data_IF_498259625443
#
_entry.id   IF_498259625443
#
_cell.length_a   1.000
_cell.length_b   1.000
_cell.length_c   1.000
_cell.angle_alpha   90.00
_cell.angle_beta   90.00
_cell.angle_gamma   90.00
#
_symmetry.space_group_name_H-M   'P 1'
#
loop_
_entity.id
_entity.type
_entity.pdbx_description
1 polymer ?
#
# COMPACT_ATOMS: atom_id res chain seq x y z
N UNK A 1 -18.34 8.80 -13.47
CA UNK A 1 -17.15 7.64 -13.11
C UNK A 1 -17.68 5.90 -13.82
N UNK A 2 -17.14 5.17 -14.45
CA UNK A 2 -16.88 4.13 -14.81
C UNK A 2 -17.09 3.53 -16.16
N UNK A 3 -17.37 4.75 -16.72
CA UNK A 3 -16.93 4.62 -18.53
C UNK A 3 -15.25 4.20 -19.25
N UNK A 4 -14.69 5.02 -18.29
CA UNK A 4 -13.05 4.46 -18.63
C UNK A 4 -12.34 4.34 -16.87
N UNK A 5 -11.26 4.15 -17.08
CA UNK A 5 -10.43 4.08 -15.97
C UNK A 5 -10.48 4.74 -14.32
N UNK A 6 -10.30 4.02 -14.08
CA UNK A 6 -10.56 4.73 -11.74
C UNK A 6 -9.31 4.06 -11.04
N UNK A 7 -9.48 4.31 -9.81
CA UNK A 7 -8.79 4.07 -8.91
C UNK A 7 -9.54 5.08 -7.98
N UNK A 8 -9.90 3.95 -6.55
CA UNK A 8 -10.05 4.39 -5.47
C UNK A 8 -9.33 3.25 -4.10
N UNK A 9 -9.22 4.56 -3.88
CA UNK A 9 -8.04 3.91 -2.83
C UNK A 9 -8.52 4.42 -0.95
N UNK A 10 -8.48 3.57 -0.17
CA UNK A 10 -8.51 4.09 1.22
C UNK A 10 -7.55 3.76 1.81
N UNK A 11 -7.03 4.42 3.52
CA UNK A 11 -6.37 3.31 4.66
C UNK A 11 -7.94 2.57 5.28
N UNK A 12 -7.87 1.62 6.04
CA UNK A 12 -8.60 0.74 6.34
C UNK A 12 -7.90 0.00 7.52
N UNK A 13 -8.79 -0.24 9.10
CA UNK A 13 -7.93 -0.95 9.95
C UNK A 13 -9.82 -1.57 10.43
N UNK A 14 -9.49 -2.95 10.33
CA UNK A 14 -10.79 -3.88 11.00
C UNK A 14 -10.10 -5.05 11.33
N UNK A 15 -10.95 -5.50 12.47
CA UNK A 15 -10.59 -7.32 12.78
C UNK A 15 -12.01 -7.91 12.86
N UNK A 16 -13.32 -6.80 12.02
CA UNK A 16 -14.31 -8.03 11.96
C UNK A 16 -14.30 -9.12 10.99
N UNK A 17 -14.38 -10.21 11.31
CA UNK A 17 -14.16 -11.13 10.28
C UNK A 17 -15.78 -11.38 9.31
N UNK A 18 -16.23 -10.22 8.58
CA UNK A 18 -17.71 -9.83 8.00
C UNK A 18 -17.05 -9.13 6.91
N UNK A 19 -17.83 -9.68 5.59
CA UNK A 19 -18.17 -8.33 4.59
C UNK A 19 -18.18 -7.02 5.22
N UNK A 20 -17.53 -6.12 4.07
CA UNK A 20 -17.27 -4.97 4.71
C UNK A 20 -17.26 -3.72 3.69
N UNK A 21 -18.70 -3.02 3.30
CA UNK A 21 -18.54 -2.14 2.27
C UNK A 21 -17.77 -0.76 2.56
N UNK A 22 -16.41 -0.50 1.49
CA UNK A 22 -15.40 0.55 2.26
C UNK A 22 -16.01 1.52 0.98
N UNK A 23 -15.86 1.14 -0.14
CA UNK A 23 -16.87 2.09 -1.14
C UNK A 23 -17.28 1.55 -2.15
N UNK A 24 -18.66 2.46 -2.24
CA UNK A 24 -19.92 1.84 -3.67
C UNK A 24 -20.27 2.85 -4.46
N UNK A 25 -19.98 3.12 -5.81
CA UNK A 25 -20.59 3.62 -6.72
C UNK A 25 -21.53 2.66 -7.44
N UNK A 26 -22.80 3.12 -7.39
CA UNK A 26 -23.80 2.23 -8.38
C UNK A 26 -24.80 1.91 -7.60
N UNK A 27 -25.34 0.66 -7.56
CA UNK A 27 -26.56 0.10 -6.68
C UNK A 27 -26.08 -1.67 -5.94
N UNK A 28 -26.19 -1.98 -4.73
CA UNK A 28 -25.86 -3.00 -4.70
C UNK A 28 -27.09 -4.43 -5.16
N UNK A 29 -28.27 -3.34 -4.65
CA UNK A 29 -29.32 -4.34 -5.40
C UNK A 29 -30.19 -3.71 -6.08
N UNK A 30 -31.09 -4.30 -6.83
CA UNK A 30 -32.50 -4.07 -7.21
C UNK A 30 -31.83 -3.79 -9.44
N UNK A 31 -30.71 -4.52 -9.12
CA UNK A 31 -29.79 -4.36 -10.66
C UNK A 31 -29.74 -2.77 -10.62
N UNK A 32 -28.63 -2.86 -12.12
CA UNK A 32 -27.92 -1.62 -12.42
C UNK A 32 -26.39 -1.91 -12.56
N UNK A 33 -25.92 -0.57 -12.75
CA UNK A 33 -24.26 -0.68 -12.94
C UNK A 33 -23.55 -1.06 -11.73
N UNK A 34 -22.30 -0.98 -11.31
CA UNK A 34 -21.65 -0.70 -10.41
C UNK A 34 -19.83 -1.03 -10.31
N UNK A 35 -19.48 -0.36 -9.54
CA UNK A 35 -18.12 -0.85 -8.56
C UNK A 35 -18.14 -0.94 -7.08
N UNK A 36 -18.09 -1.88 -6.37
CA UNK A 36 -18.01 -2.36 -5.28
C UNK A 36 -16.92 -2.74 -4.45
N UNK A 37 -15.59 -1.47 -3.95
CA UNK A 37 -15.13 -2.21 -2.97
C UNK A 37 -15.05 -1.97 -1.52
N UNK A 38 -14.86 -3.24 -1.26
CA UNK A 38 -14.91 -3.83 -0.05
C UNK A 38 -13.92 -4.91 0.92
N UNK A 39 -14.59 -5.70 1.84
CA UNK A 39 -13.19 -6.69 2.53
C UNK A 39 -14.48 -7.76 2.41
N UNK A 40 -13.97 -8.98 1.97
CA UNK A 40 -14.81 -9.64 1.78
C UNK A 40 -14.86 -10.93 3.50
N UNK A 41 -16.07 -11.72 3.87
CA UNK A 41 -15.75 -12.43 5.32
C UNK A 41 -14.65 -13.48 4.81
N UNK A 42 -13.53 -13.37 3.95
CA UNK A 42 -12.64 -14.40 3.80
C UNK A 42 -10.84 -12.91 3.95
N UNK A 43 -11.55 -11.50 4.18
CA UNK A 43 -10.49 -10.60 4.70
C UNK A 43 -9.53 -10.10 3.51
N UNK A 44 -10.52 -10.73 2.45
CA UNK A 44 -9.28 -10.10 1.05
C UNK A 44 -10.35 -8.46 0.80
N UNK A 45 -9.26 -7.72 0.08
CA UNK A 45 -9.55 -6.45 -0.57
C UNK A 45 -9.74 -6.87 -1.74
N UNK A 46 -11.62 -6.81 -1.77
CA UNK A 46 -12.17 -7.17 -3.36
C UNK A 46 -12.74 -5.82 -4.38
N UNK A 47 -12.79 -6.06 -5.40
CA UNK A 47 -13.61 -5.02 -6.24
C UNK A 47 -14.24 -5.74 -7.03
N UNK A 48 -15.49 -5.89 -6.91
CA UNK A 48 -17.06 -6.22 -7.89
C UNK A 48 -17.19 -5.14 -8.62
N UNK A 49 -17.23 -5.78 -9.99
CA UNK A 49 -18.24 -4.58 -11.19
C UNK A 49 -19.32 -5.54 -11.76
N UNK A 50 -20.07 -4.54 -12.35
CA UNK A 50 -20.82 -5.01 -12.81
C UNK A 50 -21.85 -4.01 -13.81
N UNK A 51 -21.68 -4.15 -14.95
CA UNK A 51 -22.27 -3.61 -16.15
C UNK A 51 -24.07 -2.99 -16.50
N UNK A 52 -24.35 -4.30 -15.74
CA UNK A 52 -25.73 -5.20 -15.49
C UNK A 52 -26.21 -6.04 -16.56
N UNK A 53 -24.76 -6.57 -17.33
CA UNK A 53 -24.86 -7.96 -18.12
C UNK A 53 -23.72 -8.74 -17.39
N UNK A 54 -22.62 -8.47 -17.29
CA UNK A 54 -20.91 -9.18 -16.74
C UNK A 54 -20.37 -8.41 -15.42
N UNK A 55 -20.83 -9.63 -14.43
CA UNK A 55 -19.72 -9.19 -13.31
C UNK A 55 -18.31 -9.36 -13.60
N UNK A 56 -17.79 -8.75 -12.88
CA UNK A 56 -16.25 -9.21 -12.56
C UNK A 56 -15.91 -8.70 -11.34
N UNK A 57 -14.98 -9.70 -10.72
CA UNK A 57 -14.66 -9.36 -8.90
C UNK A 57 -12.83 -9.76 -9.87
N UNK A 58 -12.18 -9.05 -8.90
CA UNK A 58 -11.15 -9.39 -7.89
C UNK A 58 -10.76 -9.25 -6.79
N UNK A 59 -10.22 -10.25 -5.92
CA UNK A 59 -9.76 -10.57 -4.77
C UNK A 59 -7.92 -10.30 -4.87
N UNK A 60 -7.93 -9.16 -3.61
CA UNK A 60 -6.31 -9.97 -2.92
C UNK A 60 -5.38 -11.21 -3.12
N UNK A 61 -4.51 -11.43 -3.09
CA UNK A 61 -3.98 -12.51 -2.97
C UNK A 61 -3.77 -12.70 -1.17
N UNK A 62 -3.73 -11.75 -0.40
CA UNK A 62 -3.69 -11.73 1.14
C UNK A 62 -4.97 -11.12 2.30
N UNK A 63 -5.09 -11.15 2.81
CA UNK A 63 -6.19 -11.23 3.65
C UNK A 63 -5.81 -10.06 4.90
N UNK A 64 -6.65 -8.95 5.20
CA UNK A 64 -6.21 -7.72 6.12
C UNK A 64 -7.39 -7.20 7.07
N UNK A 65 -7.82 -8.54 7.52
CA UNK A 65 -8.62 -8.44 8.80
C UNK A 65 -8.38 -8.74 10.33
N UNK A 66 -7.02 -8.34 10.43
CA UNK A 66 -5.27 -8.42 11.13
C UNK A 66 -5.57 -7.19 12.31
N UNK A 67 -6.63 -6.69 12.15
CA UNK A 67 -6.77 -5.34 12.94
C UNK A 67 -5.42 -4.15 13.16
N UNK A 68 -4.44 -4.64 11.91
CA UNK A 68 -4.23 -3.23 11.67
C UNK A 68 -4.21 -2.64 10.81
N UNK A 69 -3.37 -0.98 10.55
CA UNK A 69 -3.58 -0.29 9.34
C UNK A 69 -3.25 -0.42 7.89
N UNK A 70 -4.23 -0.39 6.77
CA UNK A 70 -3.88 -1.28 5.87
C UNK A 70 -4.20 -0.10 4.44
N UNK A 71 -3.44 0.57 3.71
CA UNK A 71 -3.63 0.98 2.57
C UNK A 71 -3.80 0.19 1.34
N UNK A 72 -5.28 0.06 0.91
CA UNK A 72 -6.06 -0.52 -0.11
C UNK A 72 -5.94 0.18 -1.01
N UNK A 73 -6.03 -0.05 -2.48
CA UNK A 73 -6.14 0.46 -3.72
C UNK A 73 -6.57 -0.09 -4.79
N UNK A 74 -8.08 -0.34 -5.20
CA UNK A 74 -8.45 -1.04 -6.19
C UNK A 74 -8.46 0.19 -7.45
N UNK A 75 -8.68 -0.74 -8.67
CA UNK A 75 -9.01 -0.12 -10.16
C UNK A 75 -9.49 -0.83 -10.88
N UNK A 76 -9.73 0.42 -12.05
CA UNK A 76 -9.64 -0.35 -13.51
C UNK A 76 -8.75 0.07 -14.27
N UNK A 77 -7.72 -0.60 -15.06
CA UNK A 77 -6.85 -0.19 -15.52
C UNK A 77 -7.13 -1.21 -17.28
N UNK A 78 -7.42 0.00 -17.65
CA UNK A 78 -8.36 -0.04 -19.32
C UNK A 78 -9.25 -2.06 -19.32
N UNK A 79 -8.76 -2.59 -20.03
CA UNK A 79 -9.38 -3.69 -19.39
C UNK A 79 -9.02 -5.10 -19.05
N UNK A 80 -8.71 -4.38 -17.31
CA UNK A 80 -8.13 -4.81 -16.45
C UNK A 80 -8.82 -4.45 -15.33
N UNK A 81 -9.04 -5.24 -14.31
CA UNK A 81 -8.94 -4.67 -12.83
C UNK A 81 -7.45 -5.18 -12.28
N UNK A 82 -7.57 -4.33 -11.09
CA UNK A 82 -6.18 -4.39 -10.52
C UNK A 82 -6.78 -4.25 -8.75
N UNK A 83 -5.88 -4.97 -7.97
CA UNK A 83 -5.60 -4.42 -6.08
C UNK A 83 -4.24 -4.37 -6.04
N UNK A 84 -4.07 -3.15 -4.72
CA UNK A 84 -3.04 -2.88 -4.78
C UNK A 84 -2.95 -3.00 -2.99
N UNK A 85 -2.22 -3.26 -2.21
CA UNK A 85 -2.22 -3.05 -0.71
C UNK A 85 -1.21 -2.81 -0.32
N UNK A 86 -0.93 -1.92 0.56
CA UNK A 86 0.57 -1.15 0.92
C UNK A 86 1.14 -0.75 0.27
N UNK A 87 0.99 -0.28 -0.86
CA UNK A 87 1.45 0.22 -1.95
C UNK A 87 2.33 -0.56 -3.11
N UNK A 88 2.08 -1.88 -2.99
CA UNK A 88 2.48 -3.31 -3.71
C UNK A 88 1.10 -3.65 -4.61
N UNK A 89 1.42 -4.39 -5.94
CA UNK A 89 0.42 -5.48 -6.53
C UNK A 89 0.48 -6.59 -5.53
N UNK A 90 -0.95 -6.96 -5.25
CA UNK A 90 -1.70 -7.77 -4.59
C UNK A 90 -2.29 -8.90 -5.37
N UNK A 91 -2.32 -9.21 -6.56
CA UNK A 91 -2.90 -10.30 -7.21
C UNK A 91 -2.94 -10.26 -9.19
N UNK A 92 -2.54 -11.13 -9.32
CA UNK A 92 -2.65 -11.29 -10.80
C UNK A 92 -4.47 -10.70 -11.47
N UNK A 93 -4.20 -9.12 -12.47
CA UNK A 93 -4.73 -8.71 -13.09
C UNK A 93 -6.09 -9.34 -13.41
N UNK A 94 -7.29 -9.35 -13.77
CA UNK A 94 -8.48 -9.78 -13.97
C UNK A 94 -8.67 -9.24 -15.19
N UNK A 95 -9.33 -9.70 -15.99
CA UNK A 95 -9.91 -8.87 -17.41
C UNK A 95 -11.47 -8.70 -17.45
N UNK A 96 -11.46 -7.39 -18.18
CA UNK A 96 -12.48 -7.14 -18.37
C UNK A 96 -13.35 -6.88 -19.43
N UNK A 97 -12.53 -7.88 -20.15
CA UNK A 97 -12.82 -8.32 -21.82
C UNK A 97 -14.58 -8.46 -21.44
N UNK A 98 -15.69 -8.32 -22.72
CA UNK A 98 -16.69 -8.14 -22.99
C UNK A 98 -17.51 -7.23 -21.98
N UNK A 99 -16.71 -6.31 -21.03
CA UNK A 99 -17.33 -5.82 -19.54
C UNK A 99 -17.67 -4.35 -20.07
N UNK A 100 -19.13 -3.82 -20.30
CA UNK A 100 -18.84 -2.00 -20.79
C UNK A 100 -18.57 -1.10 -19.87
N UNK A 101 -19.66 -0.37 -20.22
CA UNK A 101 -19.95 1.13 -19.43
C UNK A 101 -19.91 0.79 -18.11
N UNK A 102 -19.28 0.57 -16.82
CA UNK A 102 -19.49 0.61 -15.18
C UNK A 102 -20.26 2.17 -14.61
N UNK A 103 -20.64 2.90 -16.04
CA UNK A 103 -21.28 4.76 -15.53
C UNK A 103 -22.52 4.47 -14.97
N UNK A 104 -23.21 4.46 -13.82
CA UNK A 104 -24.45 5.09 -13.83
C UNK A 104 -24.42 6.32 -13.25
N UNK A 105 -25.30 7.54 -13.95
CA UNK A 105 -25.50 8.75 -13.73
C UNK A 105 -26.25 9.30 -12.47
N UNK A 106 -27.15 8.51 -12.83
CA UNK A 106 -28.29 8.29 -11.66
C UNK A 106 -28.38 7.93 -9.83
N UNK A 107 -27.02 6.67 -9.74
CA UNK A 107 -26.62 6.13 -8.62
C UNK A 107 -25.71 6.98 -7.78
N UNK A 108 -25.91 7.11 -6.31
CA UNK A 108 -25.52 7.38 -5.54
C UNK A 108 -23.76 6.97 -5.48
N UNK A 109 -23.34 7.75 -4.44
CA UNK A 109 -21.96 6.89 -3.89
C UNK A 109 -22.13 6.83 -2.63
N UNK A 110 -21.34 6.12 -2.13
CA UNK A 110 -21.31 5.87 -0.30
C UNK A 110 -20.05 5.27 -0.07
N UNK A 111 -19.61 5.68 1.11
CA UNK A 111 -18.03 5.11 1.57
C UNK A 111 -18.73 4.17 2.99
N UNK A 112 -17.88 3.54 3.85
CA UNK A 112 -18.52 2.81 5.15
C UNK A 112 -19.99 2.38 4.99
N UNK A 113 -20.69 1.90 4.00
CA UNK A 113 -22.14 1.35 3.63
C UNK A 113 -22.59 1.53 2.16
N UNK A 114 -23.25 -0.50 1.97
CA UNK A 114 -23.87 -0.05 0.59
C UNK A 114 -25.18 0.35 0.80
N UNK A 115 -25.45 0.86 -0.59
CA UNK A 115 -26.78 1.70 -0.91
C UNK A 115 -27.88 0.93 -1.34
N UNK A 116 -28.95 0.25 0.16
CA UNK A 116 -30.23 -0.44 -0.23
C UNK A 116 -31.32 0.25 -1.06
N UNK A 117 -32.40 -0.19 -1.42
CA UNK A 117 -33.32 1.20 -1.28
C UNK A 117 -33.83 0.14 -0.36
N UNK A 118 -34.72 0.67 0.09
CA UNK A 118 -35.52 0.10 1.62
C UNK A 118 -35.70 -0.83 2.52
N UNK A 119 -35.92 -1.92 1.81
CA UNK A 119 -36.13 -2.83 2.23
C UNK A 119 -35.27 -4.36 2.19
N UNK A 120 -33.88 -4.05 2.11
CA UNK A 120 -32.91 -5.45 1.56
C UNK A 120 -32.02 -5.41 3.20
N UNK A 121 -32.36 -6.69 3.75
CA UNK A 121 -31.54 -6.98 4.88
C UNK A 121 -29.93 -6.94 4.91
N UNK A 122 -29.37 -6.59 3.96
CA UNK A 122 -27.85 -7.21 3.28
C UNK A 122 -27.29 -6.18 3.24
N UNK A 123 -27.55 -5.08 3.70
CA UNK A 123 -26.77 -4.18 4.03
C UNK A 123 -25.64 -4.19 4.66
N UNK A 124 -24.55 -4.29 4.20
CA UNK A 124 -23.13 -4.44 4.83
C UNK A 124 -22.26 -3.30 5.20
N UNK A 125 -22.14 -3.08 6.48
CA UNK A 125 -21.58 -1.60 6.74
C UNK A 125 -19.98 -2.32 6.58
N UNK A 126 -18.68 -1.07 6.60
CA UNK A 126 -17.40 -1.89 6.89
C UNK A 126 -17.91 -1.20 8.57
N UNK A 127 -17.43 -2.49 9.61
CA UNK A 127 -17.03 -2.64 10.69
C UNK A 127 -16.03 -2.15 10.74
N UNK A 128 -15.65 -0.88 10.77
CA UNK A 128 -13.94 -0.93 11.55
C UNK A 128 -13.52 0.66 11.18
N UNK A 129 -12.27 1.01 11.01
CA UNK A 129 -11.57 2.63 11.20
C UNK A 129 -11.75 2.96 9.46
N UNK A 130 -11.83 3.85 8.45
CA UNK A 130 -11.56 4.03 7.08
C UNK A 130 -11.33 5.85 7.55
N UNK A 131 -10.07 5.69 6.57
CA UNK A 131 -9.44 6.94 6.53
C UNK A 131 -8.78 7.61 5.61
N UNK A 132 -8.53 8.76 4.83
CA UNK A 132 -7.74 9.21 3.60
C UNK A 132 -8.71 8.37 2.40
N UNK A 133 -10.17 8.51 2.30
CA UNK A 133 -10.48 7.94 1.20
C UNK A 133 -10.19 8.70 -0.63
N UNK A 134 -9.61 8.32 -1.04
CA UNK A 134 -9.24 9.18 -2.20
C UNK A 134 -9.99 8.08 -4.01
N UNK A 135 -10.61 9.17 -4.33
CA UNK A 135 -11.66 8.71 -5.80
C UNK A 135 -10.63 9.36 -6.70
N UNK A 136 -9.94 8.66 -8.31
CA UNK A 136 -9.37 9.06 -9.13
C UNK A 136 -10.14 8.69 -9.76
N UNK A 137 -10.70 9.70 -10.95
CA UNK A 137 -10.98 9.67 -13.00
C UNK A 137 -9.81 9.09 -13.86
N UNK A 138 -9.14 7.96 -13.05
CA UNK A 138 -8.09 7.68 -13.98
C UNK A 138 -7.19 6.23 -13.24
N UNK A 139 -6.77 5.16 -14.10
CA UNK A 139 -5.49 4.16 -13.53
C UNK A 139 -4.35 4.61 -12.93
N UNK A 140 -4.14 4.46 -11.60
CA UNK A 140 -2.71 5.26 -10.54
C UNK A 140 -1.53 4.28 -11.26
N UNK A 141 -0.35 4.79 -11.78
CA UNK A 141 0.94 4.39 -11.61
C UNK A 141 1.16 3.60 -10.44
N UNK A 142 1.51 2.40 -10.45
CA UNK A 142 2.42 1.91 -9.15
C UNK A 142 3.37 2.78 -8.30
N UNK A 143 4.29 3.91 -8.69
CA UNK A 143 4.75 4.63 -8.34
C UNK A 143 3.70 5.70 -7.66
N UNK A 144 2.47 6.06 -8.06
CA UNK A 144 2.29 7.03 -8.17
C UNK A 144 0.99 6.45 -6.24
N UNK A 145 1.10 5.24 -6.54
CA UNK A 145 0.28 4.14 -5.17
C UNK A 145 1.09 3.98 -4.04
N UNK A 146 2.27 4.17 -4.44
CA UNK A 146 3.57 4.23 -3.71
C UNK A 146 3.93 5.31 -2.48
N UNK A 147 3.44 6.27 -3.50
CA UNK A 147 3.78 7.81 -2.48
C UNK A 147 2.57 8.18 -1.92
N UNK A 148 1.59 7.65 -2.25
CA UNK A 148 0.32 7.90 -1.95
C UNK A 148 -0.18 7.15 -0.55
N UNK A 149 0.21 5.77 -0.40
CA UNK A 149 0.82 5.11 0.42
C UNK A 149 2.02 5.78 1.48
N UNK A 150 3.24 5.79 1.29
CA UNK A 150 3.87 6.52 2.10
C UNK A 150 3.60 8.14 2.79
N UNK A 151 2.83 9.18 1.85
CA UNK A 151 2.01 10.36 2.74
C UNK A 151 1.26 9.90 3.65
N UNK A 152 0.64 8.85 3.61
CA UNK A 152 -0.59 8.51 4.61
C UNK A 152 0.63 8.09 5.97
N UNK A 153 1.66 7.55 5.98
CA UNK A 153 2.97 7.11 7.01
C UNK A 153 3.20 8.10 7.84
N UNK A 154 3.59 9.04 7.05
CA UNK A 154 5.02 10.41 7.49
C UNK A 154 3.78 11.14 8.18
N UNK A 155 3.18 10.62 9.47
CA UNK A 155 2.61 10.95 10.36
C UNK A 155 3.48 11.75 12.01
N UNK A 156 4.64 12.16 11.74
CA UNK A 156 5.54 12.89 12.87
C UNK A 156 5.94 13.93 12.30
N UNK A 157 5.68 15.08 12.03
CA UNK A 157 6.61 15.91 11.93
C UNK A 157 6.58 17.09 12.96
N UNK A 158 7.62 16.42 14.17
CA UNK A 158 8.30 16.90 14.92
C UNK A 158 8.87 18.28 14.80
N UNK A 159 7.90 19.93 15.17
CA UNK A 159 8.75 20.41 15.20
C UNK A 159 8.96 20.52 17.13
N UNK A 160 10.60 20.33 16.66
CA UNK A 160 11.48 20.58 17.77
C UNK A 160 11.82 22.03 17.91
N UNK A 161 10.99 22.52 19.06
CA UNK A 161 11.25 23.89 19.72
C UNK A 161 12.73 24.15 19.41
N UNK A 162 12.41 25.18 18.93
CA UNK A 162 14.37 25.69 18.59
C UNK A 162 14.95 26.75 19.87
N UNK A 163 15.47 26.03 21.10
CA UNK A 163 15.85 26.25 22.06
C UNK A 163 16.89 27.78 22.17
N UNK A 164 16.84 28.71 22.37
CA UNK A 164 17.60 30.08 22.82
C UNK A 164 18.88 29.44 23.02
N UNK A 165 19.51 29.54 21.83
CA UNK A 165 21.09 30.32 22.23
C UNK A 165 21.49 30.78 23.25
N UNK A 166 21.56 30.94 24.29
CA UNK A 166 22.24 32.17 25.49
C UNK A 166 23.74 31.82 25.01
N UNK A 167 23.76 32.77 24.46
CA UNK A 167 25.81 33.12 23.95
C UNK A 167 26.04 33.61 25.58
N UNK A 168 26.48 32.95 26.15
CA UNK A 168 28.25 33.28 27.01
C UNK A 168 29.05 34.43 26.98
N UNK A 169 29.07 35.60 27.35
CA UNK A 169 29.98 36.08 26.75
C UNK A 169 31.64 36.16 28.34
N UNK A 170 32.89 36.15 26.89
CA UNK A 170 33.83 35.63 27.83
C UNK A 170 34.67 36.95 28.69
N UNK A 171 34.53 36.70 29.94
CA UNK A 171 35.47 37.71 30.43
C UNK A 171 37.26 37.07 30.18
N UNK A 172 37.96 38.13 30.29
CA UNK A 172 39.88 37.37 30.25
C UNK A 172 40.36 37.58 31.38
N UNK A 173 41.22 36.86 31.67
CA UNK A 173 42.56 36.97 31.83
C UNK A 173 43.90 36.02 32.03
N UNK A 174 45.26 36.86 31.90
CA UNK A 174 46.21 36.71 32.50
C UNK A 174 47.04 35.09 32.49
N UNK A 175 47.72 34.33 31.58
CA UNK A 175 49.34 34.81 31.56
C UNK A 175 50.36 33.62 31.81
N UNK A 176 51.45 33.62 30.99
CA UNK A 176 52.59 32.83 31.49
C UNK A 176 53.36 31.49 31.44
N UNK A 177 53.95 31.71 30.47
CA UNK A 177 55.39 30.71 30.52
C UNK A 177 55.05 29.26 30.32
N UNK A 178 55.98 28.22 29.60
CA UNK A 178 57.18 28.46 29.20
C UNK A 178 57.89 26.87 28.41
N UNK A 179 58.10 26.89 27.60
CA UNK A 179 59.66 26.04 27.12
C UNK A 179 58.98 24.89 26.53
N UNK A 180 59.81 24.16 26.08
CA UNK A 180 60.25 22.98 25.66
C UNK A 180 60.44 21.68 24.45
N UNK A 181 61.19 21.70 23.34
CA UNK A 181 61.10 20.57 22.22
C UNK A 181 60.20 20.05 21.74
N UNK A 182 60.40 19.84 20.60
CA UNK A 182 61.71 19.31 19.80
C UNK A 182 62.42 17.89 19.93
N UNK A 183 62.00 16.88 19.52
CA UNK A 183 61.68 16.70 18.00
C UNK A 183 61.53 15.11 17.68
N UNK A 184 60.35 15.40 16.31
CA UNK A 184 61.08 14.08 15.95
C UNK A 184 61.05 12.47 15.77
N UNK A 185 59.58 11.13 15.27
CA UNK A 185 60.65 10.62 14.27
C UNK A 185 59.76 9.11 14.38
N UNK A 186 58.70 9.28 12.97
CA UNK A 186 58.80 8.05 12.24
C UNK A 186 58.36 6.42 12.35
N UNK A 187 57.52 6.12 11.75
CA UNK A 187 57.29 4.69 10.92
C UNK A 187 56.56 4.01 12.23
N UNK A 188 55.25 2.97 11.84
CA UNK A 188 55.00 2.15 11.18
C UNK A 188 54.86 0.73 12.22
N UNK A 189 54.37 -0.29 11.27
CA UNK A 189 53.71 -0.99 10.68
C UNK A 189 52.61 -1.99 11.08
N UNK A 190 51.87 -2.58 9.54
CA UNK A 190 51.29 -4.26 9.46
C UNK A 190 50.89 -4.57 10.05
N UNK A 191 50.01 -5.73 10.14
CA UNK A 191 49.36 -6.20 8.67
C UNK A 191 48.35 -7.93 8.75
N UNK A 192 47.81 -7.75 7.51
CA UNK A 192 47.20 -9.26 7.64
C UNK A 192 46.43 -10.15 8.46
N UNK A 193 45.85 -11.54 8.51
CA UNK A 193 45.66 -12.36 7.11
C UNK A 193 44.51 -13.69 8.09
N UNK A 194 43.55 -14.19 7.28
CA UNK A 194 43.23 -14.76 5.74
C UNK A 194 41.94 -15.28 6.03
N UNK A 195 41.39 -15.58 4.55
CA UNK A 195 40.27 -16.54 4.84
C UNK A 195 40.79 -17.72 4.41
N UNK A 196 40.53 -18.98 4.49
CA UNK A 196 40.68 -20.50 4.02
C UNK A 196 39.63 -20.91 3.21
N UNK A 197 40.53 -21.52 2.29
CA UNK A 197 39.95 -22.76 1.37
C UNK A 197 38.24 -23.37 1.43
N UNK A 198 37.91 -22.91 0.57
CA UNK A 198 36.96 -24.84 0.15
C UNK A 198 37.37 -25.57 -1.08
N UNK A 199 37.82 -26.93 -1.24
CA UNK A 199 37.73 -27.81 -2.02
C UNK A 199 37.07 -28.71 -2.27
N UNK A 200 36.61 -28.79 -3.81
CA UNK A 200 36.94 -30.11 -4.28
C UNK A 200 35.26 -31.27 -4.01
N UNK A 201 34.69 -31.91 -4.10
CA UNK A 201 34.34 -33.28 -4.85
C UNK A 201 33.34 -32.97 -6.42
N UNK A 202 33.25 -34.19 -7.23
CA UNK A 202 32.65 -34.38 -8.55
C UNK A 202 32.09 -35.72 -8.07
N UNK A 203 31.06 -35.84 -9.48
CA UNK A 203 30.74 -36.87 -10.07
C UNK A 203 28.79 -37.00 -10.01
N UNK A 204 28.11 -37.84 -10.32
CA UNK A 204 28.18 -38.35 -11.87
C UNK A 204 27.21 -38.91 -12.54
N UNK A 205 26.44 -38.38 -13.67
CA UNK A 205 25.57 -39.07 -14.72
C UNK A 205 24.46 -40.00 -14.57
N UNK A 206 23.45 -39.85 -15.19
CA UNK A 206 22.51 -40.66 -15.60
C UNK A 206 21.12 -40.46 -16.33
N UNK A 207 21.79 -40.52 -17.75
CA UNK A 207 20.56 -40.39 -19.11
C UNK A 207 19.84 -41.45 -19.38
N UNK A 208 18.85 -41.52 -19.80
CA UNK A 208 18.43 -42.88 -19.44
C UNK A 208 17.21 -42.51 -20.91
N UNK A 209 16.88 -42.47 -22.23
CA UNK A 209 15.66 -42.40 -22.47
C UNK A 209 14.89 -43.89 -23.01
N UNK A 210 14.07 -43.69 -23.31
CA UNK A 210 13.04 -44.93 -24.27
C UNK A 210 11.84 -44.69 -24.26
N UNK A 211 10.82 -44.49 -25.71
CA UNK A 211 9.78 -44.68 -25.73
C UNK A 211 8.77 -43.87 -25.76
#
# INVERSE_FOLDING_TARGET
>A
MGSGDFTVCAWIKTSDPNDGTIFLKGRRYGGGKRYNFYLDAQGHITLNTDDNSISRVIDSDGSYEDGAWHFACVMRDGSNLRVYVDGVVDAAPVSLDGTGSLDDPLALCAIGMANGDDDVLDEVPFLGVLDEVRVYNKALTPAQIKADYNSGNDSLLIFGDAEEESSSESEDESSSSSSGGVVDNSSSSSSSSSSEKLSSSSSSSSSSSSV
#
